data_IF_690914119400
#
_entry.id   IF_690914119400
#
_cell.length_a   1.000
_cell.length_b   1.000
_cell.length_c   1.000
_cell.angle_alpha   90.00
_cell.angle_beta   90.00
_cell.angle_gamma   90.00
#
_symmetry.space_group_name_H-M   'P 1'
#
loop_
_entity.id
_entity.type
_entity.pdbx_description
1 polymer ?
#
# COMPACT_ATOMS: atom_id res chain seq x y z
N UNK A 1 12.30 9.89 11.41
CA UNK A 1 11.28 10.71 11.57
C UNK A 1 10.45 11.76 10.40
N UNK A 2 9.71 11.03 9.65
CA UNK A 2 9.39 11.56 8.24
C UNK A 2 7.82 10.24 7.87
N UNK A 3 7.43 9.92 9.21
CA UNK A 3 6.12 8.58 8.73
C UNK A 3 5.51 9.24 9.83
N UNK A 4 4.38 10.15 8.99
CA UNK A 4 2.94 10.61 9.59
C UNK A 4 3.54 12.22 10.07
N UNK A 5 3.90 12.90 9.60
CA UNK A 5 3.47 14.73 9.42
C UNK A 5 2.51 15.05 8.65
N UNK A 6 1.45 15.07 9.47
CA UNK A 6 0.18 15.64 8.93
C UNK A 6 0.44 16.73 7.14
N UNK A 7 -0.62 15.18 6.22
CA UNK A 7 0.21 15.96 5.23
C UNK A 7 -1.43 17.09 4.98
N UNK A 8 -0.50 18.03 4.81
CA UNK A 8 -1.25 19.71 4.24
C UNK A 8 -2.62 19.14 3.49
N UNK A 9 -3.39 19.94 3.45
CA UNK A 9 -4.89 19.68 2.86
C UNK A 9 -4.91 20.07 1.04
N UNK A 10 -3.59 20.73 0.58
CA UNK A 10 -3.07 21.04 -0.75
C UNK A 10 -2.78 19.41 -0.83
N UNK A 11 -1.75 18.80 0.14
CA UNK A 11 -0.67 17.16 -0.27
C UNK A 11 -1.80 16.26 -0.61
N UNK A 12 -3.16 16.47 -0.02
CA UNK A 12 -3.84 15.39 -0.40
C UNK A 12 -5.07 15.53 -1.04
N UNK A 13 -5.40 17.01 -1.83
CA UNK A 13 -5.82 17.18 -2.44
C UNK A 13 -5.44 16.93 -4.02
N UNK A 14 -4.19 17.18 -4.17
CA UNK A 14 -3.07 16.52 -5.45
C UNK A 14 -3.21 15.71 -5.24
N UNK A 15 -3.02 14.26 -4.09
CA UNK A 15 -2.92 13.00 -4.45
C UNK A 15 -4.45 12.55 -4.85
N UNK A 16 -5.42 13.22 -4.87
CA UNK A 16 -6.14 12.60 -5.26
C UNK A 16 -6.80 12.92 -6.58
N UNK A 17 -6.25 14.19 -7.23
CA UNK A 17 -6.13 14.66 -8.42
C UNK A 17 -4.93 13.81 -9.50
N UNK A 18 -4.12 13.35 -8.82
CA UNK A 18 -3.58 12.29 -9.61
C UNK A 18 -3.99 10.64 -9.55
N UNK A 19 -4.45 10.61 -9.18
CA UNK A 19 -5.30 9.01 -9.17
C UNK A 19 -6.21 8.61 -10.29
N UNK A 20 -5.33 7.71 -11.28
CA UNK A 20 -5.99 6.69 -12.57
C UNK A 20 -7.54 6.95 -11.67
N UNK A 21 -8.71 6.91 -12.90
CA UNK A 21 -10.03 7.10 -12.68
C UNK A 21 -10.41 5.89 -13.07
N UNK A 22 -9.98 5.36 -14.05
CA UNK A 22 -10.29 3.92 -15.04
C UNK A 22 -9.08 3.16 -15.39
N UNK A 23 -9.19 2.32 -15.67
CA UNK A 23 -8.26 0.70 -16.32
C UNK A 23 -7.64 1.39 -17.11
N UNK A 24 -8.06 2.19 -18.11
CA UNK A 24 -7.14 2.24 -19.15
C UNK A 24 -6.06 3.82 -18.64
N UNK A 25 -6.40 4.78 -16.96
CA UNK A 25 -5.21 5.57 -16.72
C UNK A 25 -4.60 4.50 -15.47
N UNK A 26 -4.89 3.26 -15.62
CA UNK A 26 -4.08 2.50 -14.65
C UNK A 26 -3.21 1.84 -15.11
N UNK A 27 -2.00 2.79 -14.97
CA UNK A 27 -0.68 2.00 -15.73
C UNK A 27 -0.04 0.70 -14.60
N UNK A 28 0.47 -0.41 -15.58
CA UNK A 28 0.85 -1.36 -14.68
C UNK A 28 -0.43 -2.07 -14.33
N UNK A 29 0.23 -3.56 -13.47
CA UNK A 29 -0.50 -4.43 -12.78
C UNK A 29 -1.81 -5.11 -13.78
N UNK A 30 -1.18 -5.64 -15.03
CA UNK A 30 -1.91 -5.77 -16.01
C UNK A 30 -2.82 -7.02 -15.96
N UNK A 31 -2.06 -7.80 -15.25
CA UNK A 31 -3.12 -9.27 -14.97
C UNK A 31 -4.28 -8.92 -14.37
N UNK A 32 -3.86 -8.60 -12.95
CA UNK A 32 -4.64 -7.93 -12.16
C UNK A 32 -6.24 -7.03 -12.72
N UNK A 33 -5.54 -6.00 -13.84
CA UNK A 33 -6.89 -5.21 -14.59
C UNK A 33 -7.46 -6.31 -15.15
N UNK A 34 -6.93 -7.25 -16.15
CA UNK A 34 -7.64 -7.93 -16.85
C UNK A 34 -8.46 -8.87 -15.98
N UNK A 35 -8.43 -9.57 -14.66
CA UNK A 35 -8.88 -10.54 -14.44
C UNK A 35 -10.28 -9.73 -13.53
N UNK A 36 -9.76 -8.59 -13.45
CA UNK A 36 -10.96 -7.64 -12.23
C UNK A 36 -12.16 -7.29 -13.67
N UNK A 37 -11.30 -6.56 -14.95
CA UNK A 37 -12.39 -6.49 -16.11
C UNK A 37 -13.28 -7.90 -15.89
N UNK A 38 -12.79 -8.45 -16.55
CA UNK A 38 -13.82 -10.11 -16.46
C UNK A 38 -14.76 -10.27 -16.19
N UNK A 39 -14.11 -10.22 -14.01
CA UNK A 39 -14.87 -10.41 -13.06
C UNK A 39 -16.20 -9.22 -12.90
N UNK A 40 -15.85 -7.62 -13.46
CA UNK A 40 -17.25 -6.64 -13.52
C UNK A 40 -17.79 -7.18 -14.67
N UNK A 41 -17.40 -7.31 -16.23
CA UNK A 41 -18.18 -7.56 -17.03
C UNK A 41 -19.12 -8.80 -17.08
N UNK A 42 -18.95 -9.73 -16.65
CA UNK A 42 -19.72 -10.61 -16.03
C UNK A 42 -20.70 -10.58 -14.94
N UNK A 43 -20.27 -9.66 -14.15
CA UNK A 43 -21.74 -9.11 -12.61
C UNK A 43 -22.41 -8.40 -13.77
N UNK A 44 -21.89 -7.51 -14.28
CA UNK A 44 -22.87 -6.22 -15.25
C UNK A 44 -23.69 -7.30 -16.06
N UNK A 45 -23.39 -7.90 -16.98
CA UNK A 45 -24.46 -8.82 -18.00
C UNK A 45 -25.06 -9.44 -16.99
N UNK A 46 -25.00 -9.95 -15.44
CA UNK A 46 -25.94 -10.80 -14.74
C UNK A 46 -26.88 -9.94 -14.19
N UNK A 47 -26.24 -8.21 -14.48
CA UNK A 47 -27.11 -7.15 -13.55
C UNK A 47 -27.14 -7.59 -11.59
N UNK A 48 -26.09 -8.06 -11.39
CA UNK A 48 -25.48 -8.42 -9.96
C UNK A 48 -24.38 -7.46 -9.17
N UNK A 49 -24.44 -7.40 -8.00
CA UNK A 49 -23.18 -7.32 -7.53
C UNK A 49 -22.23 -8.13 -7.45
N UNK A 50 -20.47 -7.42 -7.98
CA UNK A 50 -19.63 -8.48 -7.62
C UNK A 50 -19.38 -9.24 -6.35
N UNK A 51 -18.76 -10.15 -6.24
CA UNK A 51 -18.82 -10.53 -4.79
C UNK A 51 -17.45 -9.53 -4.86
N UNK A 52 -17.36 -10.30 -3.04
CA UNK A 52 -16.16 -9.63 -2.23
C UNK A 52 -14.77 -9.59 -2.73
N UNK A 53 -13.73 -8.91 -2.74
CA UNK A 53 -12.62 -8.55 -3.32
C UNK A 53 -11.71 -8.40 -2.14
N UNK A 54 -10.34 -9.41 -2.66
CA UNK A 54 -9.77 -9.12 -1.16
C UNK A 54 -8.64 -8.28 -1.90
N UNK A 55 -7.96 -6.99 -1.84
CA UNK A 55 -6.70 -6.39 -2.19
C UNK A 55 -5.49 -6.51 -1.53
N UNK A 56 -4.20 -7.10 -1.87
CA UNK A 56 -3.25 -7.17 -0.84
C UNK A 56 -2.19 -6.74 -1.38
N UNK A 57 -0.97 -6.19 -1.04
CA UNK A 57 0.54 -5.82 -1.41
C UNK A 57 1.16 -4.51 -0.24
N UNK A 58 2.43 -4.23 -0.57
CA UNK A 58 2.62 -3.48 0.15
C UNK A 58 1.92 -2.01 -0.39
N UNK A 59 1.99 -1.11 0.67
CA UNK A 59 1.78 0.36 1.01
C UNK A 59 1.83 1.13 -0.54
N UNK A 60 0.96 1.74 -0.97
CA UNK A 60 1.37 2.80 -2.00
C UNK A 60 1.07 1.92 -3.95
N UNK A 61 0.66 0.85 -3.65
CA UNK A 61 0.44 0.45 -4.54
C UNK A 61 0.02 0.20 -5.15
N UNK A 62 -1.23 0.53 -4.67
CA UNK A 62 -2.80 1.47 -5.42
C UNK A 62 -3.78 0.76 -5.36
N UNK A 63 -3.75 0.42 -4.26
CA UNK A 63 -4.79 -0.83 -3.74
C UNK A 63 -6.46 0.16 -3.62
N UNK A 64 -6.49 1.44 -3.00
CA UNK A 64 -7.43 2.22 -2.84
C UNK A 64 -7.75 2.54 -4.13
N UNK A 65 -6.86 3.07 -5.07
CA UNK A 65 -6.85 3.55 -6.34
C UNK A 65 -7.89 2.36 -7.40
N UNK A 66 -7.32 1.35 -7.20
CA UNK A 66 -8.15 -0.14 -8.00
C UNK A 66 -9.81 -0.13 -7.17
N UNK A 67 -9.74 -0.13 -6.11
CA UNK A 67 -11.35 -0.12 -5.24
C UNK A 67 -12.17 1.34 -5.64
N UNK A 68 -11.56 2.59 -6.13
CA UNK A 68 -12.45 3.53 -6.74
C UNK A 68 -12.72 3.21 -8.11
N UNK A 69 -11.90 2.42 -8.56
CA UNK A 69 -12.34 2.35 -9.86
C UNK A 69 -13.07 1.23 -10.28
N UNK A 70 -13.30 0.19 -9.32
CA UNK A 70 -13.95 -1.43 -9.58
C UNK A 70 -15.18 -0.50 -9.12
N UNK A 71 -15.63 -0.09 -8.13
CA UNK A 71 -16.59 1.10 -7.70
C UNK A 71 -17.09 2.00 -8.83
N UNK A 72 -16.70 2.78 -9.74
CA UNK A 72 -16.99 3.60 -11.17
C UNK A 72 -17.99 2.90 -12.09
N UNK A 73 -16.65 1.59 -12.25
CA UNK A 73 -16.95 0.89 -13.38
C UNK A 73 -18.27 0.33 -12.78
N UNK A 74 -18.87 -0.38 -11.86
CA UNK A 74 -19.66 -0.73 -11.37
C UNK A 74 -20.93 0.27 -11.48
N UNK A 75 -20.86 1.73 -11.50
CA UNK A 75 -21.40 2.48 -11.70
C UNK A 75 -22.20 2.55 -10.38
N UNK A 76 -21.42 2.11 -8.96
CA UNK A 76 -22.07 2.22 -7.48
C UNK A 76 -21.18 3.06 -6.81
N UNK A 77 -21.75 3.75 -5.33
CA UNK A 77 -21.28 3.84 -4.59
C UNK A 77 -19.82 3.56 -3.73
N UNK A 78 -19.39 4.51 -3.19
CA UNK A 78 -17.77 3.83 -2.50
C UNK A 78 -18.01 4.63 -1.18
N UNK A 79 -18.52 3.73 0.08
CA UNK A 79 -17.79 4.23 1.18
C UNK A 79 -16.41 3.86 1.92
N UNK A 80 -15.57 4.80 2.38
CA UNK A 80 -14.43 3.65 2.70
C UNK A 80 -14.07 4.00 4.03
N UNK A 81 -13.60 3.36 4.60
CA UNK A 81 -13.38 3.30 5.92
C UNK A 81 -11.82 2.31 6.34
N UNK A 82 -11.52 2.30 7.34
CA UNK A 82 -10.40 1.42 7.95
C UNK A 82 -10.65 0.56 9.24
N UNK A 83 -9.84 -1.12 8.88
CA UNK A 83 -10.35 -2.39 10.00
C UNK A 83 -9.99 -1.16 11.73
N UNK A 84 -9.10 0.03 11.59
CA UNK A 84 -8.60 0.13 12.90
C UNK A 84 -9.64 1.35 13.39
N UNK A 85 -10.68 1.91 12.28
CA UNK A 85 -11.64 2.84 12.20
C UNK A 85 -13.17 1.93 12.78
N UNK A 86 -13.47 1.11 12.68
CA UNK A 86 -13.85 0.27 13.37
C UNK A 86 -13.62 -0.92 14.57
N UNK A 87 -14.14 0.14 16.24
CA UNK A 87 -13.68 -0.21 16.76
C UNK A 87 -14.57 -0.85 17.55
N UNK A 88 -15.94 -0.68 17.38
CA UNK A 88 -16.82 -1.83 17.97
C UNK A 88 -18.23 -1.88 17.43
N UNK A 89 -18.85 -3.50 17.24
CA UNK A 89 -19.45 -3.99 16.62
C UNK A 89 -20.95 -2.21 16.09
N UNK A 90 -20.92 -1.51 17.27
CA UNK A 90 -22.01 -0.33 16.77
C UNK A 90 -21.63 0.36 15.58
N UNK A 91 -20.01 0.63 15.76
CA UNK A 91 -19.44 1.49 14.17
C UNK A 91 -19.65 0.83 12.97
N UNK A 92 -19.47 -0.59 13.04
CA UNK A 92 -19.82 -1.74 12.01
C UNK A 92 -21.31 -1.39 11.38
N UNK A 93 -21.91 -1.66 12.18
CA UNK A 93 -23.67 -1.27 11.93
C UNK A 93 -23.84 -0.30 11.15
N UNK A 94 -23.43 1.09 11.86
CA UNK A 94 -23.36 2.18 11.58
C UNK A 94 -23.32 2.68 10.00
N UNK A 95 -22.04 1.49 9.49
CA UNK A 95 -21.42 1.92 7.89
C UNK A 95 -22.52 0.85 7.30
N UNK A 96 -22.92 -0.45 7.84
CA UNK A 96 -23.78 -0.84 6.69
C UNK A 96 -24.91 -0.68 6.37
N UNK A 97 -25.69 -0.42 7.68
CA UNK A 97 -26.80 0.30 7.67
C UNK A 97 -27.03 1.47 6.95
N UNK A 98 -26.36 2.05 6.57
CA UNK A 98 -25.92 3.38 5.59
C UNK A 98 -25.44 3.32 4.53
N UNK A 99 -25.37 1.41 3.67
CA UNK A 99 -25.09 1.30 2.56
C UNK A 99 -26.38 1.11 1.94
N UNK A 100 -26.26 1.47 0.28
CA UNK A 100 -27.40 1.20 -0.58
C UNK A 100 -27.26 -0.28 -1.64
N UNK A 101 -28.19 -0.84 -2.18
CA UNK A 101 -28.11 -1.97 -3.11
C UNK A 101 -26.95 -1.58 -4.13
N UNK A 102 -26.27 -2.59 -3.72
CA UNK A 102 -24.88 -2.23 -5.17
C UNK A 102 -23.86 -1.86 -4.60
N UNK A 103 -23.92 -1.00 -3.31
CA UNK A 103 -23.02 -0.09 -3.11
C UNK A 103 -21.93 -0.90 -2.40
N UNK A 104 -20.25 -0.50 -2.87
CA UNK A 104 -19.06 -0.77 -2.46
C UNK A 104 -18.73 -0.18 -1.01
N UNK A 105 -18.43 -0.98 -0.02
CA UNK A 105 -17.72 -1.22 1.25
C UNK A 105 -16.48 -1.17 1.34
N UNK A 106 -15.92 -0.46 0.99
CA UNK A 106 -13.90 -0.54 1.01
C UNK A 106 -13.46 0.03 2.75
N UNK A 107 -13.09 -1.32 3.41
CA UNK A 107 -12.11 -1.90 4.45
C UNK A 107 -10.72 -1.76 4.21
N UNK A 108 -9.55 -0.37 4.46
CA UNK A 108 -8.70 -0.51 4.16
C UNK A 108 -7.89 -1.11 5.53
N UNK A 109 -6.58 -1.51 5.39
CA UNK A 109 -6.37 -2.70 6.81
C UNK A 109 -7.07 -3.10 7.90
N UNK A 110 -8.00 -4.17 6.63
CA UNK A 110 -9.28 -4.80 7.28
C UNK A 110 -8.48 -5.97 7.91
N UNK A 111 -7.12 -6.13 8.35
CA UNK A 111 -6.67 -7.36 9.04
C UNK A 111 -6.56 -7.03 10.28
N UNK A 112 -6.65 -5.65 10.57
CA UNK A 112 -6.53 -4.34 12.00
C UNK A 112 -8.34 -4.27 12.83
N UNK A 113 -9.23 -5.01 11.89
CA UNK A 113 -10.57 -4.90 12.92
C UNK A 113 -10.48 -6.19 13.83
N UNK A 114 -10.61 -5.34 14.87
CA UNK A 114 -11.07 -6.20 16.16
C UNK A 114 -11.55 -7.70 16.27
N UNK A 115 -11.72 -8.99 16.60
CA UNK A 115 -12.54 -10.02 16.62
C UNK A 115 -13.53 -10.53 16.42
N UNK A 116 -14.41 -9.08 17.42
CA UNK A 116 -15.58 -9.07 17.47
C UNK A 116 -16.32 -8.64 16.28
N UNK A 117 -15.98 -7.51 15.82
CA UNK A 117 -16.36 -6.67 14.68
C UNK A 117 -15.95 -7.62 13.42
N UNK A 118 -14.55 -8.83 13.29
CA UNK A 118 -14.62 -9.54 11.98
C UNK A 118 -15.97 -10.45 12.41
N UNK A 119 -15.85 -11.21 13.43
CA UNK A 119 -17.17 -12.16 13.61
C UNK A 119 -18.38 -11.72 12.93
N UNK A 120 -18.85 -10.56 13.57
CA UNK A 120 -20.11 -10.06 13.50
C UNK A 120 -20.14 -9.47 11.88
N UNK A 121 -19.21 -9.13 10.96
CA UNK A 121 -19.12 -9.07 9.33
C UNK A 121 -19.34 -10.68 8.94
N UNK A 122 -19.41 -11.57 9.43
CA UNK A 122 -19.44 -12.70 8.61
C UNK A 122 -20.65 -13.08 8.44
N UNK A 123 -21.84 -12.54 8.74
CA UNK A 123 -23.41 -13.27 8.18
C UNK A 123 -23.46 -12.00 6.90
N UNK A 124 -23.47 -10.85 7.46
CA UNK A 124 -23.09 -9.53 6.93
C UNK A 124 -22.92 -9.87 5.07
N UNK A 125 -21.46 -10.57 5.10
CA UNK A 125 -20.72 -10.83 4.15
C UNK A 125 -21.71 -12.06 3.15
N UNK A 126 -21.72 -13.05 4.10
CA UNK A 126 -22.70 -14.40 3.37
C UNK A 126 -24.16 -13.91 3.16
N UNK A 127 -25.29 -13.98 4.06
CA UNK A 127 -26.58 -13.68 3.97
C UNK A 127 -26.97 -12.47 3.84
N UNK A 128 -26.50 -11.33 3.97
CA UNK A 128 -26.65 -9.64 4.06
C UNK A 128 -27.39 -9.40 5.13
N UNK A 129 -27.22 -9.88 6.22
CA UNK A 129 -27.95 -9.50 7.79
C UNK A 129 -26.92 -9.63 8.51
N UNK A 130 -27.36 -8.47 9.25
CA UNK A 130 -26.77 -8.19 10.86
C UNK A 130 -27.30 -8.80 12.23
N UNK A 131 -27.02 -8.98 12.98
CA UNK A 131 -26.77 -9.39 14.37
C UNK A 131 -26.91 -8.70 15.21
N UNK A 132 -27.64 -7.85 16.33
CA UNK A 132 -27.18 -6.90 16.58
C UNK A 132 -27.94 -7.38 18.65
N UNK A 133 -26.89 -7.64 19.34
CA UNK A 133 -27.74 -7.75 20.67
C UNK A 133 -28.51 -6.36 21.20
N UNK A 134 -29.27 -6.25 21.57
CA UNK A 134 -29.87 -4.64 22.69
C UNK A 134 -30.04 -5.65 23.93
N UNK A 135 -29.60 -4.59 24.88
CA UNK A 135 -30.08 -4.81 26.26
C UNK A 135 -28.54 -5.63 26.84
N UNK A 136 -28.60 -5.45 28.31
CA UNK A 136 -27.51 -6.33 29.46
C UNK A 136 -27.88 -7.70 30.02
N UNK A 137 -26.98 -8.15 29.63
CA UNK A 137 -27.56 -9.92 30.59
C UNK A 137 -28.79 -10.77 30.04
N UNK A 138 -29.27 -11.32 30.98
CA UNK A 138 -30.38 -12.65 30.97
C UNK A 138 -31.11 -11.91 29.65
N UNK A 139 -31.58 -10.60 30.13
CA UNK A 139 -33.14 -9.94 29.22
C UNK A 139 -32.40 -9.31 27.68
N UNK A 140 -30.98 -9.42 27.11
CA UNK A 140 -30.65 -9.02 25.95
C UNK A 140 -31.54 -9.97 24.90
N UNK A 141 -32.02 -8.98 24.14
CA UNK A 141 -32.71 -9.60 22.89
C UNK A 141 -31.42 -9.29 22.02
N UNK A 142 -31.58 -10.35 21.00
CA UNK A 142 -30.80 -10.34 19.22
C UNK A 142 -31.69 -9.69 18.87
N UNK A 143 -31.84 -8.99 17.62
CA UNK A 143 -32.57 -8.26 16.56
C UNK A 143 -31.75 -8.42 15.37
N UNK A 144 -32.01 -9.51 14.11
CA UNK A 144 -31.64 -9.79 12.93
C UNK A 144 -32.29 -8.39 12.40
N UNK A 145 -30.93 -7.62 11.35
CA UNK A 145 -31.36 -6.52 10.56
C UNK A 145 -30.73 -7.30 9.17
N UNK A 146 -32.10 -6.69 8.20
CA UNK A 146 -31.26 -6.98 6.67
C UNK A 146 -30.75 -5.89 6.21
N UNK A 147 -29.68 -6.40 5.20
CA UNK A 147 -28.44 -5.16 4.45
C UNK A 147 -28.74 -5.19 2.85
N UNK A 148 -28.82 -4.54 2.43
CA UNK A 148 -28.46 -4.24 1.05
C UNK A 148 -27.46 -5.30 0.52
N UNK A 149 -27.81 -5.51 -0.66
CA UNK A 149 -27.01 -6.40 -1.42
C UNK A 149 -25.20 -5.67 -1.82
N UNK A 150 -24.33 -5.38 -0.93
CA UNK A 150 -22.82 -4.90 -1.53
C UNK A 150 -22.48 -5.39 -1.31
N UNK A 151 -20.50 -4.78 -2.09
CA UNK A 151 -19.97 -5.63 -1.90
C UNK A 151 -19.04 -5.07 -1.28
N UNK A 152 -17.80 -5.92 -0.31
CA UNK A 152 -17.03 -5.65 0.21
C UNK A 152 -15.82 -5.92 -0.80
N UNK A 153 -14.70 -4.64 -0.32
CA UNK A 153 -13.61 -4.72 -0.74
C UNK A 153 -12.65 -4.49 0.08
N UNK A 154 -11.93 -5.43 0.81
CA UNK A 154 -10.97 -6.02 1.73
C UNK A 154 -9.17 -5.29 0.97
N UNK A 155 -8.67 -4.30 1.91
CA UNK A 155 -7.41 -3.78 1.51
C UNK A 155 -6.95 -4.38 2.70
N UNK A 156 -5.16 -5.12 2.56
CA UNK A 156 -4.22 -5.46 3.57
C UNK A 156 -2.86 -4.98 2.95
N UNK A 157 -1.46 -5.35 3.83
CA UNK A 157 -0.09 -5.69 3.37
C UNK A 157 0.25 -6.39 2.96
N UNK A 158 -0.38 -7.87 3.77
CA UNK A 158 0.10 -9.22 3.49
C UNK A 158 -1.19 -9.86 3.87
N UNK A 159 -1.31 -10.65 2.90
CA UNK A 159 -2.91 -11.85 3.05
C UNK A 159 -2.35 -12.66 4.51
N UNK A 160 -1.20 -12.84 5.16
CA UNK A 160 -1.45 -13.71 6.17
C UNK A 160 -2.01 -12.95 7.59
N UNK A 161 -2.13 -12.01 7.39
CA UNK A 161 -2.52 -11.01 8.36
C UNK A 161 -3.97 -11.39 9.42
N UNK A 162 -4.58 -11.88 7.30
CA UNK A 162 -6.37 -12.16 7.78
C UNK A 162 -6.30 -13.45 8.90
N UNK A 163 -7.43 -13.76 9.42
CA UNK A 163 -7.79 -14.75 10.06
C UNK A 163 -8.22 -15.73 8.71
N UNK A 164 -7.96 -17.13 9.08
CA UNK A 164 -8.76 -18.16 7.87
C UNK A 164 -10.26 -17.87 7.64
N UNK A 165 -11.14 -17.55 8.53
CA UNK A 165 -12.93 -17.70 8.35
C UNK A 165 -13.01 -15.83 7.48
N UNK A 166 -11.97 -15.04 7.49
CA UNK A 166 -12.64 -13.62 6.96
C UNK A 166 -12.15 -14.12 5.08
N UNK A 167 -10.62 -14.63 5.17
CA UNK A 167 -10.31 -15.30 4.02
C UNK A 167 -11.27 -15.98 3.16
N UNK A 168 -11.80 -16.88 3.29
CA UNK A 168 -12.37 -17.57 2.68
C UNK A 168 -14.02 -17.13 2.09
N UNK A 169 -14.15 -15.80 2.56
CA UNK A 169 -15.31 -14.74 2.55
C UNK A 169 -15.08 -14.16 1.10
N UNK A 170 -13.81 -13.83 1.22
CA UNK A 170 -13.60 -13.09 -0.57
C UNK A 170 -13.80 -13.87 -1.72
N UNK A 171 -14.29 -13.90 -2.26
CA UNK A 171 -14.47 -14.54 -3.88
C UNK A 171 -13.74 -14.24 -4.71
N UNK A 172 -13.22 -13.05 -5.04
CA UNK A 172 -12.13 -12.82 -5.51
C UNK A 172 -10.77 -12.15 -4.98
N UNK A 173 -9.42 -12.59 -4.55
CA UNK A 173 -8.58 -12.09 -4.40
C UNK A 173 -7.17 -11.50 -5.55
N UNK A 174 -6.95 -10.49 -5.16
CA UNK A 174 -5.68 -10.19 -6.43
C UNK A 174 -4.54 -9.88 -5.12
N UNK A 175 -3.08 -9.58 -5.52
CA UNK A 175 -2.25 -8.91 -5.35
C UNK A 175 -1.61 -7.78 -6.15
N UNK A 176 -1.55 -7.04 -5.44
CA UNK A 176 -0.59 -5.91 -6.08
C UNK A 176 0.54 -6.06 -6.02
N UNK A 177 2.09 -6.28 -7.14
CA UNK A 177 3.17 -6.32 -6.72
C UNK A 177 3.95 -5.07 -7.13
N UNK A 178 5.15 -5.03 -6.59
CA UNK A 178 5.78 -4.07 -7.39
C UNK A 178 6.30 -3.74 -8.22
N UNK A 179 5.71 -2.52 -9.19
CA UNK A 179 5.77 -1.55 -10.55
C UNK A 179 7.24 -2.15 -11.51
N UNK A 180 7.12 -2.42 -12.48
CA UNK A 180 7.76 -2.31 -13.43
C UNK A 180 8.87 -1.09 -13.30
N UNK A 181 10.21 -1.16 -13.75
CA UNK A 181 10.53 0.47 -13.87
C UNK A 181 10.07 1.48 -15.59
N UNK A 182 9.82 0.84 -16.62
CA UNK A 182 8.70 1.32 -17.15
C UNK A 182 7.22 1.35 -16.66
N UNK A 183 7.00 0.94 -16.04
CA UNK A 183 5.66 1.40 -15.56
C UNK A 183 5.36 3.13 -14.62
N UNK A 184 6.83 2.55 -13.91
CA UNK A 184 6.69 4.12 -12.99
C UNK A 184 7.27 5.23 -13.96
N UNK A 185 7.98 4.70 -14.94
CA UNK A 185 8.50 5.98 -15.69
C UNK A 185 7.16 6.71 -16.72
N UNK A 186 5.74 5.65 -16.90
CA UNK A 186 4.74 6.06 -17.89
C UNK A 186 4.00 6.93 -16.49
N UNK A 187 3.81 6.56 -15.55
CA UNK A 187 3.28 7.24 -14.01
C UNK A 187 3.84 7.93 -13.87
N UNK A 188 5.16 8.78 -13.75
CA UNK A 188 5.92 9.79 -14.02
C UNK A 188 5.63 11.16 -14.53
N UNK A 189 5.14 10.63 -16.07
CA UNK A 189 5.21 11.53 -17.36
C UNK A 189 3.52 11.49 -17.28
N UNK A 190 2.73 10.55 -16.72
CA UNK A 190 1.46 11.41 -16.51
C UNK A 190 0.96 12.22 -15.36
N UNK A 191 2.10 11.92 -14.34
CA UNK A 191 1.68 13.04 -13.00
C UNK A 191 2.02 14.46 -13.42
N UNK A 192 3.26 14.30 -14.31
CA UNK A 192 4.33 15.46 -14.87
C UNK A 192 2.84 16.41 -15.99
N UNK A 193 2.92 15.71 -16.73
CA UNK A 193 1.36 16.28 -17.58
C UNK A 193 0.24 16.65 -16.90
N UNK A 194 0.00 16.01 -15.78
CA UNK A 194 -0.91 16.45 -14.78
C UNK A 194 -0.49 17.86 -14.12
N UNK A 195 0.45 17.77 -13.28
CA UNK A 195 0.59 18.96 -12.46
C UNK A 195 1.34 19.85 -13.72
N UNK A 196 1.81 20.01 -14.82
CA UNK A 196 1.83 20.83 -15.62
C UNK A 196 3.20 21.14 -15.22
N UNK A 197 4.11 20.31 -14.94
CA UNK A 197 5.80 19.66 -15.29
C UNK A 197 6.42 19.70 -16.10
N UNK A 198 7.07 20.56 -16.84
CA UNK A 198 8.13 20.35 -17.74
C UNK A 198 9.89 19.32 -17.52
N UNK A 199 9.59 17.92 -18.11
CA UNK A 199 10.71 17.28 -18.08
C UNK A 199 11.27 17.09 -19.12
N UNK A 200 12.71 17.79 -19.38
CA UNK A 200 13.68 18.36 -20.60
C UNK A 200 13.62 17.11 -20.99
N UNK A 201 14.57 15.67 -20.63
CA UNK A 201 14.59 15.02 -21.19
C UNK A 201 14.66 12.92 -20.51
N UNK A 202 14.52 12.54 -21.42
CA UNK A 202 14.23 10.90 -20.70
C UNK A 202 15.04 10.57 -19.55
N UNK A 203 16.14 10.93 -19.39
CA UNK A 203 17.31 10.43 -18.18
C UNK A 203 16.50 11.41 -16.74
N UNK A 204 16.45 12.38 -16.94
CA UNK A 204 15.45 12.91 -16.11
C UNK A 204 14.40 12.06 -14.73
N UNK A 205 13.73 11.87 -15.64
CA UNK A 205 12.22 11.08 -16.04
C UNK A 205 12.80 9.52 -15.13
N UNK A 206 13.75 8.62 -15.91
CA UNK A 206 14.63 7.33 -15.63
C UNK A 206 14.86 7.89 -14.34
N UNK A 207 15.35 9.06 -13.72
CA UNK A 207 16.29 8.75 -12.37
C UNK A 207 15.22 9.25 -11.24
N UNK A 208 14.11 9.73 -11.40
CA UNK A 208 13.03 10.12 -10.66
C UNK A 208 12.26 8.46 -10.55
N UNK A 209 11.99 7.73 -11.38
CA UNK A 209 11.45 6.02 -11.65
C UNK A 209 12.27 5.35 -10.73
N UNK A 210 13.48 5.28 -11.07
CA UNK A 210 14.15 4.51 -10.51
C UNK A 210 14.71 4.37 -8.73
N UNK A 211 14.44 5.88 -8.39
CA UNK A 211 14.02 6.03 -7.07
C UNK A 211 12.82 6.32 -6.25
N UNK A 212 11.98 5.43 -7.04
CA UNK A 212 10.70 5.85 -6.49
C UNK A 212 10.42 4.39 -5.76
N UNK A 213 11.11 3.21 -5.87
CA UNK A 213 11.05 2.07 -4.92
C UNK A 213 10.14 1.67 -5.28
N UNK A 214 9.67 1.58 -6.93
CA UNK A 214 8.75 0.84 -7.72
C UNK A 214 6.92 0.60 -7.34
N UNK A 215 6.90 2.08 -6.51
CA UNK A 215 5.71 2.86 -5.95
C UNK A 215 4.94 3.45 -6.66
N UNK A 216 4.40 3.85 -6.94
CA UNK A 216 3.34 4.87 -7.76
C UNK A 216 3.35 5.78 -6.46
N UNK A 217 2.69 5.85 -5.74
CA UNK A 217 2.84 6.78 -4.26
C UNK A 217 4.67 7.06 -3.99
N UNK A 218 4.99 6.92 -3.89
CA UNK A 218 6.58 7.55 -3.55
C UNK A 218 7.05 7.73 -5.04
N UNK A 219 7.08 7.47 -5.90
CA UNK A 219 7.31 8.53 -7.74
C UNK A 219 6.56 9.66 -7.48
N UNK A 220 5.14 9.61 -7.42
CA UNK A 220 4.76 11.17 -7.19
C UNK A 220 4.77 12.11 -6.22
N UNK A 221 5.10 11.04 -5.37
CA UNK A 221 5.92 12.35 -4.41
C UNK A 221 7.12 12.86 -4.60
N UNK A 222 8.25 11.90 -5.28
CA UNK A 222 9.25 12.71 -5.84
C UNK A 222 9.30 13.26 -6.65
N UNK A 223 8.34 13.15 -7.43
CA UNK A 223 8.29 14.15 -9.02
C UNK A 223 7.24 15.46 -8.07
N UNK A 224 6.81 15.43 -7.06
CA UNK A 224 6.42 17.01 -6.63
C UNK A 224 7.40 17.49 -5.82
N UNK A 225 8.44 16.57 -5.08
CA UNK A 225 9.64 17.67 -4.66
C UNK A 225 10.41 17.82 -5.40
N UNK A 226 10.83 17.42 -6.24
CA UNK A 226 11.80 17.72 -7.60
C UNK A 226 10.98 18.61 -8.25
N UNK A 227 9.67 18.60 -8.30
CA UNK A 227 8.97 20.27 -9.08
C UNK A 227 9.47 21.40 -8.43
N UNK A 228 9.53 21.24 -6.57
CA UNK A 228 9.53 22.23 -6.00
C UNK A 228 10.41 22.70 -6.03
N UNK A 229 11.71 21.90 -5.69
CA UNK A 229 13.03 22.06 -6.28
C UNK A 229 13.39 22.89 -7.04
N UNK A 230 13.10 22.41 -8.50
CA UNK A 230 13.06 23.07 -9.64
C UNK A 230 12.92 24.15 -9.92
N UNK A 231 11.37 25.09 -9.29
CA UNK A 231 11.02 25.91 -9.13
C UNK A 231 11.76 27.54 -8.26
N UNK A 232 12.24 26.87 -7.76
CA UNK A 232 13.01 27.48 -6.31
C UNK A 232 14.54 27.76 -6.70
N UNK A 233 15.37 26.83 -7.34
CA UNK A 233 16.69 26.45 -7.50
C UNK A 233 17.32 26.37 -8.95
N UNK A 234 16.25 26.63 -10.20
CA UNK A 234 16.23 25.98 -11.12
C UNK A 234 15.46 26.96 -12.03
N UNK A 235 15.41 26.74 -13.32
CA UNK A 235 14.42 27.45 -14.29
C UNK A 235 13.15 26.97 -14.60
N UNK A 236 12.42 26.11 -13.45
CA UNK A 236 11.53 25.51 -13.41
C UNK A 236 10.96 24.24 -14.55
N UNK A 237 12.23 23.74 -15.26
CA UNK A 237 12.39 22.66 -15.85
C UNK A 237 13.14 21.79 -15.75
N UNK A 238 12.53 20.56 -15.24
CA UNK A 238 13.71 19.55 -14.78
C UNK A 238 14.46 18.56 -16.03
N UNK A 239 15.55 19.14 -15.78
CA UNK A 239 16.71 17.99 -16.56
C UNK A 239 17.25 16.70 -15.05
N UNK A 240 18.40 16.41 -15.99
CA UNK A 240 19.01 15.39 -15.47
C UNK A 240 19.48 16.19 -13.99
N UNK A 241 20.47 17.15 -14.47
CA UNK A 241 20.93 17.80 -12.98
C UNK A 241 20.46 17.93 -12.07
N UNK A 242 18.97 18.45 -12.59
CA UNK A 242 17.81 19.31 -11.21
C UNK A 242 17.34 18.08 -10.51
N UNK A 243 17.18 16.92 -11.33
CA UNK A 243 16.44 15.51 -10.58
C UNK A 243 17.31 14.87 -9.57
N UNK A 244 18.50 14.99 -10.28
CA UNK A 244 20.11 14.18 -9.57
C UNK A 244 20.16 15.00 -7.82
N UNK A 245 20.19 16.46 -8.32
CA UNK A 245 20.88 17.65 -7.06
C UNK A 245 18.75 17.62 -6.22
N UNK A 246 17.82 17.83 -6.71
CA UNK A 246 16.97 17.56 -5.93
C UNK A 246 16.80 16.12 -4.97
N UNK A 247 16.67 14.90 -5.58
CA UNK A 247 16.81 13.58 -5.21
C UNK A 247 18.05 13.53 -3.71
N UNK A 248 19.39 14.38 -4.31
CA UNK A 248 20.23 13.95 -3.37
C UNK A 248 19.98 15.25 -2.18
N UNK A 249 19.10 16.04 -2.22
CA UNK A 249 19.07 16.73 -1.58
C UNK A 249 18.05 16.57 -0.28
N UNK A 250 17.12 15.43 -0.76
CA UNK A 250 15.74 14.87 -0.01
C UNK A 250 17.03 13.18 0.38
N UNK A 251 18.54 13.33 0.00
CA UNK A 251 18.98 12.04 0.99
C UNK A 251 19.04 10.86 -0.24
N UNK A 252 18.21 10.96 -1.23
CA UNK A 252 17.71 9.23 -1.57
C UNK A 252 18.83 9.20 -2.50
N UNK A 253 19.09 7.84 -2.49
CA UNK A 253 20.46 6.99 -3.05
C UNK A 253 20.07 6.83 -4.31
N UNK A 254 20.77 6.24 -5.28
CA UNK A 254 20.78 5.62 -6.60
C UNK A 254 19.81 4.31 -6.81
N UNK A 255 19.25 3.86 -5.35
CA UNK A 255 18.60 2.90 -5.46
C UNK A 255 16.75 3.17 -4.62
N UNK A 256 16.96 4.47 -4.78
CA UNK A 256 15.55 5.17 -4.03
C UNK A 256 15.58 4.78 -2.67
N UNK A 257 16.59 4.45 -1.58
CA UNK A 257 17.17 4.12 -0.48
C UNK A 257 17.07 5.64 0.61
N UNK A 258 16.32 5.60 1.42
CA UNK A 258 16.13 7.03 2.14
C UNK A 258 17.14 7.06 3.59
N UNK A 259 17.63 7.69 4.38
CA UNK A 259 18.06 7.49 5.58
C UNK A 259 17.44 6.57 6.23
N UNK A 260 16.33 6.01 6.87
CA UNK A 260 16.01 5.11 7.31
C UNK A 260 16.17 3.64 6.88
N UNK A 261 15.84 3.28 5.20
CA UNK A 261 16.22 1.86 4.93
C UNK A 261 17.80 1.79 5.19
N UNK A 262 18.73 3.10 4.58
CA UNK A 262 20.01 2.62 5.42
C UNK A 262 21.03 2.57 6.12
N UNK A 263 20.14 3.33 7.46
CA UNK A 263 20.48 2.69 8.88
C UNK A 263 19.63 1.68 9.21
N UNK A 264 18.53 1.03 8.81
CA UNK A 264 18.26 -0.55 9.22
C UNK A 264 19.16 -1.30 8.82
N UNK A 265 19.85 -1.57 7.55
CA UNK A 265 21.09 -2.22 6.81
C UNK A 265 22.07 -1.58 7.76
N UNK A 266 22.34 -0.49 8.15
CA UNK A 266 24.09 -0.42 8.57
C UNK A 266 23.53 -1.17 10.30
N UNK A 267 22.22 -0.78 10.78
CA UNK A 267 22.43 -1.54 12.38
C UNK A 267 22.58 -2.98 12.30
N UNK A 268 21.55 -3.86 11.40
CA UNK A 268 22.07 -5.27 10.95
C UNK A 268 23.67 -5.35 10.83
N UNK A 269 24.07 -4.55 10.30
CA UNK A 269 25.45 -4.89 9.52
C UNK A 269 26.37 -4.75 11.21
N UNK A 270 26.25 -3.55 11.26
CA UNK A 270 27.28 -3.02 12.56
C UNK A 270 26.77 -3.36 13.87
N UNK A 271 25.67 -3.73 14.14
CA UNK A 271 25.67 -4.16 15.58
C UNK A 271 25.34 -5.50 15.68
N UNK A 272 24.76 -6.33 14.44
CA UNK A 272 24.35 -7.61 14.56
C UNK A 272 24.85 -8.46 13.51
N UNK A 273 26.67 -8.11 13.36
CA UNK A 273 27.28 -8.64 11.98
C UNK A 273 26.86 -9.49 11.21
N UNK A 274 25.84 -8.67 10.57
CA UNK A 274 25.02 -8.88 9.04
C UNK A 274 23.61 -9.72 9.41
N UNK A 275 23.77 -10.23 10.42
CA UNK A 275 22.39 -10.78 11.13
C UNK A 275 22.92 -12.39 11.04
N UNK A 276 21.76 -13.44 11.81
CA UNK A 276 20.65 -13.27 11.87
C UNK A 276 19.94 -12.20 13.11
N UNK A 277 19.24 -11.66 12.79
CA UNK A 277 18.65 -10.39 13.69
C UNK A 277 16.66 -10.83 13.90
N UNK A 278 16.45 -10.86 14.77
CA UNK A 278 15.00 -11.18 14.59
C UNK A 278 14.43 -9.77 15.13
N UNK A 279 13.14 -9.38 14.77
CA UNK A 279 12.21 -7.89 14.82
C UNK A 279 12.36 -6.96 15.84
N UNK A 280 12.37 -7.89 17.23
CA UNK A 280 12.36 -7.72 18.27
C UNK A 280 13.50 -6.54 18.42
N UNK A 281 14.60 -6.98 18.22
CA UNK A 281 16.10 -6.81 18.51
C UNK A 281 16.14 -5.61 17.41
N UNK A 282 16.28 -5.94 16.19
CA UNK A 282 16.05 -4.77 15.43
C UNK A 282 15.58 -3.44 15.75
N UNK A 283 14.00 -3.57 15.89
CA UNK A 283 13.33 -2.65 16.47
C UNK A 283 13.79 -2.08 18.19
N UNK A 284 14.49 -2.54 18.45
CA UNK A 284 15.37 -2.03 20.06
C UNK A 284 16.53 -1.00 19.71
N UNK A 285 17.21 -1.27 18.41
CA UNK A 285 18.59 -0.70 18.18
C UNK A 285 17.84 0.12 16.74
N UNK A 286 17.39 0.27 16.06
CA UNK A 286 16.82 1.16 14.91
C UNK A 286 16.39 2.15 15.31
N UNK A 287 15.43 2.56 16.61
CA UNK A 287 14.50 3.50 17.30
C UNK A 287 13.14 3.57 15.62
N UNK A 288 13.01 2.18 15.58
CA UNK A 288 11.60 2.41 14.30
C UNK A 288 10.54 0.96 14.73
N UNK A 289 9.17 1.45 14.58
CA UNK A 289 8.69 0.61 15.15
C UNK A 289 7.92 -1.29 14.53
N UNK A 290 7.82 -1.85 15.06
CA UNK A 290 7.90 -3.36 14.38
C UNK A 290 6.96 -3.75 13.17
N UNK A 291 6.02 -3.26 12.98
CA UNK A 291 5.23 -2.88 12.14
C UNK A 291 5.70 -2.06 10.77
N UNK A 292 6.24 -1.22 11.10
CA UNK A 292 7.02 0.32 10.33
C UNK A 292 8.35 -0.63 9.38
N UNK A 293 8.74 -1.08 10.29
CA UNK A 293 9.59 -2.17 9.55
C UNK A 293 9.33 -2.99 8.74
N UNK A 294 8.39 -3.80 8.95
CA UNK A 294 8.02 -4.87 8.70
C UNK A 294 7.04 -5.05 7.17
N UNK A 295 6.29 -3.71 7.06
CA UNK A 295 5.30 -2.82 6.16
C UNK A 295 6.01 -2.39 5.60
N UNK A 296 6.68 -1.57 5.64
CA UNK A 296 7.09 -0.16 4.92
C UNK A 296 8.36 -0.45 4.07
N UNK A 297 9.75 -0.55 5.24
CA UNK A 297 11.07 -0.67 4.43
C UNK A 297 11.05 -2.38 4.05
N UNK A 298 11.26 -2.83 5.00
CA UNK A 298 11.29 -4.42 4.79
C UNK A 298 11.18 -5.03 3.48
N UNK A 299 9.80 -5.01 2.59
CA UNK A 299 9.31 -5.08 1.08
C UNK A 299 10.05 -4.72 0.40
N UNK A 300 10.51 -3.51 0.49
CA UNK A 300 11.51 -3.07 -0.63
C UNK A 300 13.03 -3.48 -0.80
N UNK A 301 13.07 -3.23 0.48
CA UNK A 301 14.65 -4.05 0.75
C UNK A 301 15.04 -5.51 0.63
N UNK A 302 13.96 -6.62 0.63
CA UNK A 302 14.10 -7.82 0.58
C UNK A 302 13.64 -7.72 -0.99
N UNK A 303 13.19 -7.16 -1.79
CA UNK A 303 12.67 -6.91 -3.76
C UNK A 303 14.22 -6.72 -4.01
N UNK A 304 14.73 -5.63 -3.91
CA UNK A 304 16.19 -5.23 -4.32
C UNK A 304 17.15 -6.07 -3.19
N UNK A 305 17.01 -6.93 -3.30
CA UNK A 305 17.74 -7.99 -2.61
C UNK A 305 18.89 -7.21 -2.11
N UNK A 306 18.77 -6.57 -0.86
CA UNK A 306 19.54 -5.82 0.38
C UNK A 306 19.49 -6.66 1.48
N UNK A 307 18.51 -7.16 1.51
CA UNK A 307 17.74 -7.70 2.73
C UNK A 307 17.50 -9.57 2.24
N UNK A 308 17.79 -9.87 3.41
CA UNK A 308 16.92 -11.89 2.83
C UNK A 308 16.67 -12.12 4.57
N UNK A 309 15.26 -12.52 4.44
CA UNK A 309 14.73 -13.75 5.81
C UNK A 309 15.51 -14.88 5.91
N UNK A 310 15.51 -15.40 6.51
CA UNK A 310 15.97 -16.83 7.40
C UNK A 310 14.78 -17.03 8.58
N UNK A 311 14.84 -18.41 9.11
CA UNK A 311 14.09 -18.94 10.38
C UNK A 311 14.68 -18.23 11.33
N UNK A 312 15.74 -17.78 11.73
CA UNK A 312 16.46 -16.95 12.64
C UNK A 312 16.21 -15.56 12.63
N UNK A 313 16.09 -15.07 11.71
CA UNK A 313 15.93 -13.34 11.81
C UNK A 313 16.05 -13.17 10.14
N UNK A 314 16.64 -11.79 9.92
CA UNK A 314 16.91 -10.60 8.94
C UNK A 314 18.33 -10.72 8.67
N UNK A 315 19.56 -11.00 8.03
CA UNK A 315 20.12 -10.85 7.50
C UNK A 315 20.26 -9.65 6.37
N UNK A 316 21.57 -8.91 6.27
CA UNK A 316 22.03 -8.03 5.73
C UNK A 316 22.59 -8.78 4.38
N UNK A 317 22.61 -8.45 3.07
CA UNK A 317 22.80 -9.29 2.20
C UNK A 317 24.52 -8.78 2.03
N UNK A 318 25.60 -9.47 0.85
CA UNK A 318 26.34 -9.17 -0.05
C UNK A 318 26.55 -7.45 -0.65
N UNK A 319 25.34 -7.72 -1.41
CA UNK A 319 24.58 -6.00 -1.64
C UNK A 319 24.35 -5.14 -0.93
N UNK A 320 24.01 -5.31 0.18
CA UNK A 320 24.00 -4.26 1.29
C UNK A 320 25.28 -3.68 1.77
N UNK A 321 26.10 -4.27 2.17
CA UNK A 321 27.17 -3.78 2.24
C UNK A 321 28.45 -3.18 0.80
N UNK A 322 28.38 -4.13 0.21
CA UNK A 322 28.78 -3.64 -1.07
C UNK A 322 28.40 -1.86 -0.88
N UNK A 323 26.89 -1.32 -1.40
CA UNK A 323 25.83 -0.29 -1.55
C UNK A 323 26.55 0.64 -0.06
N UNK A 324 26.92 0.48 1.17
CA UNK A 324 26.73 1.14 2.00
C UNK A 324 28.60 1.16 2.28
N UNK A 325 29.55 0.38 1.65
CA UNK A 325 30.99 0.82 1.16
C UNK A 325 30.93 -0.24 2.74
N UNK A 326 30.69 -0.84 3.22
CA UNK A 326 31.18 -1.73 4.45
C UNK A 326 31.86 -2.76 3.78
N UNK A 327 33.06 -3.48 4.76
CA UNK A 327 33.83 -4.66 3.95
C UNK A 327 32.86 -5.53 4.34
N UNK A 328 32.43 -6.67 3.16
CA UNK A 328 31.75 -7.68 3.46
C UNK A 328 33.24 -8.95 3.83
N UNK A 329 32.60 -9.81 5.01
CA UNK A 329 34.18 -10.98 5.58
C UNK A 329 33.44 -12.42 5.13
N UNK A 330 33.67 -12.96 4.45
CA UNK A 330 33.49 -13.78 3.72
C UNK A 330 33.73 -15.29 4.39
N UNK A 331 34.20 -15.25 5.55
CA UNK A 331 34.22 -16.21 6.53
C UNK A 331 32.11 -16.19 7.00
N UNK A 332 31.84 -15.05 7.28
CA UNK A 332 30.51 -14.83 7.65
C UNK A 332 29.25 -15.74 6.46
N UNK A 333 29.91 -16.05 5.22
CA UNK A 333 28.92 -16.99 4.72
C UNK A 333 28.72 -18.50 4.62
N UNK A 334 29.67 -19.01 5.87
CA UNK A 334 29.86 -20.25 5.62
C UNK A 334 29.21 -20.67 6.94
N UNK A 335 28.86 -19.48 7.70
CA UNK A 335 27.81 -19.85 9.22
C UNK A 335 26.33 -19.99 9.08
N UNK A 336 25.57 -19.94 7.99
CA UNK A 336 24.43 -19.65 7.92
C UNK A 336 23.62 -20.50 6.80
#
# INVERSE_FOLDING_TARGET
>A
MLTDSKKSNEDKYLDITLRPKSFNEYIGQDKTKENLSILIEAAKKRRESIEHVLLYGSSGLGKTTLAHIIAREMGNNIKITSGPAIEKVGDLASVLTNLQDGDILFVDECHRMNKTVEETLYPAMEDYVLDIILGKGPSAKTIQLELPKFTLIGATTRIGLLSSPLRSRFGATYRLDFYRDEDIEKIVARSANILGVQIKNQEALKIISRRSRKTPRVANRLLKRVRDFSQVRSDGVIDKKTAEQALKMLEIDQYGLEPADRHILEVIINKFNGGPVGLKALTATSNEEAETIADVYEPYLLQMGFLARTPRGRVATKLAYNHLKIKYNEEQERLF
#
